data_IF_009828900742
#
_entry.id   IF_009828900742
#
_cell.length_a   1.000
_cell.length_b   1.000
_cell.length_c   1.000
_cell.angle_alpha   90.00
_cell.angle_beta   90.00
_cell.angle_gamma   90.00
#
_symmetry.space_group_name_H-M   'P 1'
#
loop_
_entity.id
_entity.type
_entity.pdbx_description
1 polymer ?
#
# COMPACT_ATOMS: atom_id res chain seq x y z
N UNK A 1 25.63 -20.70 2.99
CA UNK A 1 26.31 -19.55 2.35
C UNK A 1 25.58 -19.44 1.37
N UNK A 2 25.11 -19.87 0.07
CA UNK A 2 24.43 -19.15 -1.15
C UNK A 2 23.22 -19.04 -0.70
N UNK A 3 22.47 -19.97 0.50
CA UNK A 3 21.32 -19.27 0.79
C UNK A 3 21.35 -18.16 1.59
N UNK A 4 22.02 -17.89 2.46
CA UNK A 4 22.20 -16.78 3.08
C UNK A 4 22.28 -15.52 2.11
N UNK A 5 22.77 -16.13 1.41
CA UNK A 5 23.31 -14.86 0.51
C UNK A 5 22.23 -14.62 -0.43
N UNK A 6 21.38 -15.62 -0.87
CA UNK A 6 19.95 -15.41 -1.46
C UNK A 6 19.35 -14.09 -0.58
N UNK A 7 19.30 -14.67 0.92
CA UNK A 7 17.93 -14.53 1.70
C UNK A 7 18.31 -12.82 1.78
N UNK A 8 19.88 -12.36 2.18
CA UNK A 8 19.74 -11.18 1.98
C UNK A 8 19.66 -10.56 0.42
N UNK A 9 19.78 -10.75 -0.74
CA UNK A 9 19.27 -9.98 -1.72
C UNK A 9 17.71 -10.35 -1.71
N UNK A 10 17.32 -11.30 -0.83
CA UNK A 10 15.38 -11.26 -0.94
C UNK A 10 15.19 -10.29 -0.06
N UNK A 11 15.95 -9.91 1.04
CA UNK A 11 15.47 -9.28 1.61
C UNK A 11 15.58 -7.62 1.43
N UNK A 12 16.11 -7.05 0.78
CA UNK A 12 16.54 -5.81 -0.38
C UNK A 12 15.46 -6.11 -1.05
N UNK A 13 14.39 -6.86 -1.19
CA UNK A 13 13.35 -6.59 -2.40
C UNK A 13 11.96 -5.77 -1.51
N UNK A 14 11.56 -4.57 -2.04
CA UNK A 14 10.53 -3.77 -1.71
C UNK A 14 9.33 -4.18 -2.65
N UNK A 15 8.23 -3.90 -1.50
CA UNK A 15 7.09 -4.43 -2.22
C UNK A 15 6.14 -2.62 -2.36
N UNK A 16 5.79 -2.44 -3.32
CA UNK A 16 5.16 -1.13 -3.51
C UNK A 16 3.68 -1.23 -3.12
N UNK A 17 3.02 -0.84 -2.77
CA UNK A 17 1.53 -1.17 -2.77
C UNK A 17 1.06 0.22 -2.72
N UNK A 18 -0.24 0.44 -4.37
CA UNK A 18 -0.51 1.86 -4.30
C UNK A 18 -1.92 2.02 -4.26
N UNK A 19 -2.50 2.43 -3.80
CA UNK A 19 -4.09 2.72 -3.27
C UNK A 19 -4.79 3.89 -3.96
N UNK A 20 -5.37 3.78 -5.02
CA UNK A 20 -6.21 4.95 -5.30
C UNK A 20 -7.34 5.00 -4.25
N UNK A 21 -7.52 6.21 -3.65
CA UNK A 21 -9.00 6.33 -2.91
C UNK A 21 -10.24 6.84 -3.22
N UNK A 22 -11.11 6.47 -2.96
CA UNK A 22 -12.23 7.20 -3.58
C UNK A 22 -13.11 6.76 -2.19
N UNK A 23 -14.55 7.37 -2.21
CA UNK A 23 -15.17 7.37 -1.39
C UNK A 23 -15.96 6.23 -1.02
N UNK A 24 -16.53 5.33 -2.02
CA UNK A 24 -16.91 3.91 -1.56
C UNK A 24 -16.17 2.79 -1.43
N UNK A 25 -15.22 2.76 -2.57
CA UNK A 25 -14.46 1.60 -2.61
C UNK A 25 -13.15 2.41 -3.06
N UNK A 26 -12.12 1.60 -2.92
CA UNK A 26 -10.24 1.82 -2.92
C UNK A 26 -9.87 0.77 -3.98
N UNK A 27 -9.12 1.24 -4.52
CA UNK A 27 -8.61 0.09 -5.43
C UNK A 27 -7.03 0.06 -5.48
N UNK A 28 -6.32 -1.33 -4.89
CA UNK A 28 -4.89 -1.31 -4.82
C UNK A 28 -4.58 -2.59 -6.12
N UNK A 29 -3.20 -1.86 -5.77
CA UNK A 29 -2.24 -3.20 -6.90
C UNK A 29 -0.52 -2.61 -6.50
N UNK A 30 0.19 -3.49 -6.55
CA UNK A 30 1.60 -4.04 -6.21
C UNK A 30 2.68 -4.58 -6.88
N UNK A 31 3.67 -3.36 -6.77
CA UNK A 31 4.62 -4.11 -7.69
C UNK A 31 5.51 -4.38 -6.80
N UNK A 32 7.00 -4.95 -7.17
CA UNK A 32 7.87 -5.15 -6.48
C UNK A 32 9.18 -3.95 -7.06
N UNK A 33 10.67 -3.91 -6.62
CA UNK A 33 10.99 -3.23 -7.01
C UNK A 33 12.02 -3.21 -8.13
N UNK A 34 11.45 -4.47 -8.87
CA UNK A 34 11.94 -4.84 -10.21
C UNK A 34 10.88 -4.44 -11.21
N UNK A 35 10.09 -4.12 -11.35
CA UNK A 35 8.82 -3.99 -11.66
C UNK A 35 7.76 -4.70 -12.03
N UNK A 36 7.86 -5.97 -11.22
CA UNK A 36 7.07 -7.20 -11.94
C UNK A 36 5.72 -6.91 -10.88
N UNK A 37 4.63 -7.72 -11.37
CA UNK A 37 3.12 -7.32 -11.27
C UNK A 37 3.09 -8.48 -9.82
N UNK A 38 3.02 -7.89 -8.32
CA UNK A 38 2.76 -8.67 -7.37
C UNK A 38 0.81 -9.01 -7.23
N UNK A 39 0.57 -7.98 -7.40
CA UNK A 39 -0.69 -7.88 -6.89
C UNK A 39 -1.71 -7.07 -7.94
N UNK A 40 -2.66 -7.51 -8.58
CA UNK A 40 -3.15 -7.25 -9.94
C UNK A 40 -3.79 -6.71 -9.49
N UNK A 41 -4.59 -5.06 -9.97
CA UNK A 41 -5.55 -4.77 -9.47
C UNK A 41 -6.94 -4.84 -8.92
N UNK A 42 -7.00 -4.48 -7.61
CA UNK A 42 -8.25 -4.94 -6.97
C UNK A 42 -9.11 -4.24 -6.33
N UNK A 43 -10.38 -4.42 -6.45
CA UNK A 43 -11.50 -3.23 -5.52
C UNK A 43 -11.51 -4.10 -3.83
N UNK A 44 -11.81 -2.87 -3.15
CA UNK A 44 -11.97 -3.35 -1.72
C UNK A 44 -12.97 -2.12 -0.99
N UNK A 45 -13.44 -2.46 -0.35
CA UNK A 45 -14.79 -1.60 0.15
C UNK A 45 -14.26 -0.59 1.37
N UNK A 46 -14.49 0.43 1.32
CA UNK A 46 -14.01 1.10 2.56
C UNK A 46 -14.96 1.21 3.77
N UNK A 47 -14.46 0.24 4.58
CA UNK A 47 -14.76 -0.33 5.53
C UNK A 47 -14.14 -1.55 6.17
N UNK A 48 -14.65 -2.09 7.29
CA UNK A 48 -13.42 -3.04 7.86
C UNK A 48 -13.47 -4.45 6.78
N UNK A 49 -14.72 -4.32 6.55
CA UNK A 49 -14.37 -5.68 5.62
C UNK A 49 -13.72 -5.49 4.44
N UNK A 50 -13.54 -4.36 3.98
CA UNK A 50 -12.57 -4.11 2.97
C UNK A 50 -11.28 -4.14 3.30
N UNK A 51 -10.89 -3.52 4.43
CA UNK A 51 -9.42 -3.23 4.57
C UNK A 51 -9.16 -4.77 5.42
N UNK A 52 -10.09 -5.90 5.37
CA UNK A 52 -9.49 -6.90 6.16
C UNK A 52 -8.91 -7.74 4.53
N UNK A 53 -9.64 -7.57 3.40
CA UNK A 53 -9.58 -7.91 2.13
C UNK A 53 -8.21 -7.57 1.88
N UNK A 54 -7.48 -6.63 2.29
CA UNK A 54 -6.59 -5.70 1.69
C UNK A 54 -5.55 -6.37 2.45
N UNK A 55 -5.68 -6.67 3.43
CA UNK A 55 -4.76 -7.28 4.64
C UNK A 55 -4.56 -8.70 3.95
N UNK A 56 -5.59 -9.72 3.81
CA UNK A 56 -5.16 -10.68 3.43
C UNK A 56 -4.42 -11.00 2.50
N UNK A 57 -4.43 -9.97 1.59
CA UNK A 57 -3.64 -10.11 0.36
C UNK A 57 -2.10 -9.59 0.60
N UNK A 58 -2.08 -8.80 1.52
CA UNK A 58 -0.49 -8.53 1.44
C UNK A 58 -0.27 -9.36 2.78
N UNK A 59 -0.72 -10.51 3.34
CA UNK A 59 -0.20 -11.24 4.51
C UNK A 59 0.47 -12.42 4.04
N UNK A 60 0.67 -12.26 2.58
CA UNK A 60 1.90 -13.92 2.41
C UNK A 60 3.23 -12.80 2.11
N UNK A 61 3.11 -11.71 2.33
CA UNK A 61 4.64 -11.00 2.19
C UNK A 61 4.96 -10.55 3.77
N UNK A 62 6.41 -10.17 3.32
CA UNK A 62 7.07 -9.70 4.53
C UNK A 62 6.89 -8.06 5.22
N UNK A 63 5.48 -8.27 5.72
CA UNK A 63 5.42 -6.61 5.92
C UNK A 63 6.42 -5.42 6.26
N UNK A 64 7.53 -5.73 6.57
CA UNK A 64 8.76 -4.82 6.89
C UNK A 64 9.21 -4.44 4.93
N UNK A 65 8.70 -5.42 4.13
CA UNK A 65 9.35 -5.15 2.93
C UNK A 65 8.16 -4.62 2.12
N UNK A 66 6.90 -4.05 2.37
CA UNK A 66 5.95 -3.71 2.21
C UNK A 66 5.69 -2.08 2.34
N UNK A 67 5.60 -0.98 1.44
CA UNK A 67 5.25 0.16 1.48
C UNK A 67 4.37 0.35 1.00
N UNK A 68 2.99 1.19 1.52
CA UNK A 68 1.79 1.51 0.90
C UNK A 68 2.06 2.63 0.70
N UNK A 69 1.27 3.42 -0.57
CA UNK A 69 1.44 4.94 -0.95
C UNK A 69 -0.08 5.14 -1.31
N UNK A 70 -0.15 6.33 -0.66
CA UNK A 70 -1.73 6.54 -1.39
C UNK A 70 -2.11 8.07 -1.35
N UNK A 71 -2.90 8.35 -1.94
CA UNK A 71 -3.16 10.13 -2.14
C UNK A 71 -4.44 10.36 -0.87
N UNK A 72 -4.31 11.74 0.07
CA UNK A 72 -5.18 11.99 0.21
C UNK A 72 -5.98 12.89 0.02
N UNK A 73 -7.27 12.40 -0.09
CA UNK A 73 -8.01 12.91 -0.80
C UNK A 73 -9.89 13.00 -0.27
N UNK A 74 -9.92 14.29 0.52
CA UNK A 74 -11.01 14.79 1.21
C UNK A 74 -11.61 13.68 1.91
N UNK A 75 -10.20 13.19 2.58
CA UNK A 75 -10.36 12.41 4.01
C UNK A 75 -11.40 10.65 4.03
N UNK A 76 -11.40 10.67 2.60
CA UNK A 76 -12.08 9.11 2.48
C UNK A 76 -11.32 8.31 2.71
N UNK A 77 -9.97 8.46 3.13
CA UNK A 77 -8.85 7.65 3.28
C UNK A 77 -8.12 7.84 4.45
N UNK A 78 -8.77 8.18 5.29
CA UNK A 78 -8.37 8.66 7.00
C UNK A 78 -8.86 7.29 7.80
N UNK A 79 -9.71 6.63 7.77
CA UNK A 79 -9.75 5.20 8.25
C UNK A 79 -9.28 4.27 7.54
N UNK A 80 -8.86 3.92 6.73
CA UNK A 80 -7.82 2.98 5.78
C UNK A 80 -6.51 3.44 6.34
N UNK A 81 -5.96 4.72 6.13
CA UNK A 81 -4.81 4.82 6.72
C UNK A 81 -4.35 4.37 8.19
N UNK A 82 -5.37 4.89 8.94
CA UNK A 82 -5.42 4.61 10.64
C UNK A 82 -5.62 2.98 10.84
N UNK A 83 -6.12 2.10 10.57
CA UNK A 83 -6.39 0.92 9.95
C UNK A 83 -4.90 0.80 9.81
N UNK A 84 -4.22 0.84 8.88
CA UNK A 84 -3.12 0.15 8.58
C UNK A 84 -1.83 0.61 9.23
N UNK A 85 -2.28 1.64 9.79
CA UNK A 85 -0.47 2.44 11.06
C UNK A 85 -0.94 1.46 12.01
N UNK A 86 -2.13 0.73 12.45
CA UNK A 86 -2.21 0.22 13.40
C UNK A 86 -2.14 -1.22 13.27
N UNK A 87 -2.21 -1.59 12.38
CA UNK A 87 -1.62 -2.95 12.09
C UNK A 87 0.10 -2.91 11.54
N UNK A 88 0.31 -1.62 11.58
CA UNK A 88 2.18 -1.86 11.65
C UNK A 88 2.57 -1.97 10.18
N UNK A 89 1.62 -0.85 9.26
CA UNK A 89 2.49 -1.28 8.00
C UNK A 89 2.98 -0.02 8.09
N UNK A 90 4.14 0.27 6.86
CA UNK A 90 4.55 1.85 6.30
C UNK A 90 4.05 2.29 5.51
N UNK A 91 2.89 3.63 5.53
CA UNK A 91 2.51 3.78 4.98
C UNK A 91 2.49 5.66 4.91
N UNK A 92 2.71 5.64 3.54
CA UNK A 92 3.32 7.19 2.74
C UNK A 92 1.97 7.91 2.29
N UNK A 93 1.71 8.91 2.95
CA UNK A 93 0.26 10.23 2.47
C UNK A 93 0.69 11.04 1.26
N UNK A 94 0.34 11.10 0.57
CA UNK A 94 0.64 12.28 -0.24
C UNK A 94 -0.50 13.39 -0.17
N UNK A 95 -0.45 14.27 0.28
CA UNK A 95 -1.19 15.71 -0.07
C UNK A 95 -2.04 15.99 -1.49
N UNK A 96 -2.87 15.39 -2.06
CA UNK A 96 -3.46 15.97 -3.20
C UNK A 96 -3.47 17.03 -3.65
N UNK A 97 -3.82 18.33 -2.70
CA UNK A 97 -3.77 19.28 -2.98
C UNK A 97 -1.72 19.55 -3.04
N UNK A 98 -1.26 19.36 -2.87
CA UNK A 98 0.07 19.98 -2.80
C UNK A 98 0.48 20.51 -4.32
N UNK A 99 -0.23 19.57 -5.05
CA UNK A 99 -0.47 19.21 -6.38
C UNK A 99 -0.74 20.88 -7.34
N UNK A 100 -2.40 21.10 -6.50
CA UNK A 100 -2.79 22.21 -6.70
C UNK A 100 -2.23 23.53 -6.57
N UNK A 101 -1.86 23.79 -4.90
CA UNK A 101 -1.21 24.57 -4.45
C UNK A 101 -0.15 25.56 -4.74
N UNK A 102 0.69 24.10 -4.85
CA UNK A 102 1.51 24.49 -6.14
C UNK A 102 1.03 25.82 -6.85
N UNK A 103 0.19 25.92 -7.69
CA UNK A 103 -0.39 26.58 -8.38
C UNK A 103 -0.93 27.75 -7.74
N UNK A 104 -0.19 27.90 -7.35
CA UNK A 104 -1.00 28.90 -6.53
C UNK A 104 -0.06 29.43 -6.18
#
# INVERSE_FOLDING_TARGET
>A
MVSDFMKGRYNLMKIFVGIDIAKLNHFAAAISSDGEIILEPFKFTNDADGFQLLISKLESFDKNSIIIGLESTAHYGDNLVRYLVTELYQVCVEPHQNLSDAKE
#
